data_IF_928539066162
#
_entry.id   IF_928539066162
#
_cell.length_a   1.000
_cell.length_b   1.000
_cell.length_c   1.000
_cell.angle_alpha   90.00
_cell.angle_beta   90.00
_cell.angle_gamma   90.00
#
_symmetry.space_group_name_H-M   'P 1'
#
loop_
_entity.id
_entity.type
_entity.pdbx_description
1 polymer ?
#
# COMPACT_ATOMS: atom_id res chain seq x y z
N UNK A 1 -1.45 25.22 9.27
CA UNK A 1 -1.43 24.07 8.89
C UNK A 1 -1.03 24.08 7.15
N UNK A 2 -1.69 24.65 6.14
CA UNK A 2 -1.45 24.22 4.99
C UNK A 2 0.32 24.30 4.79
N UNK A 3 0.35 25.48 4.88
CA UNK A 3 2.00 26.16 5.10
C UNK A 3 3.34 25.12 5.56
N UNK A 4 2.64 24.80 6.96
CA UNK A 4 3.58 23.45 7.17
C UNK A 4 3.29 22.06 6.93
N UNK A 5 2.26 22.09 6.08
CA UNK A 5 2.00 20.74 5.45
C UNK A 5 2.66 21.24 4.18
N UNK A 6 3.24 22.15 3.00
CA UNK A 6 3.83 22.50 1.94
C UNK A 6 5.30 22.03 2.28
N UNK A 7 6.07 22.74 3.53
CA UNK A 7 7.06 22.79 4.24
C UNK A 7 7.30 21.63 4.10
N UNK A 8 6.99 20.51 5.44
CA UNK A 8 7.22 18.97 5.02
C UNK A 8 7.19 18.56 3.64
N UNK A 9 6.54 18.47 2.52
CA UNK A 9 6.33 18.40 1.29
C UNK A 9 8.06 18.76 0.53
N UNK A 10 7.84 19.86 0.48
CA UNK A 10 9.34 20.76 -0.30
C UNK A 10 10.94 19.58 0.53
N UNK A 11 10.72 19.86 1.82
CA UNK A 11 11.93 19.01 2.52
C UNK A 11 11.96 17.40 2.10
N UNK A 12 10.72 16.58 1.92
CA UNK A 12 10.74 15.55 1.61
C UNK A 12 10.81 15.59 -0.15
N UNK A 13 10.53 16.30 -0.67
CA UNK A 13 10.98 16.37 -2.80
C UNK A 13 12.45 16.86 -2.71
N UNK A 14 12.74 17.43 -2.08
CA UNK A 14 14.57 17.68 -1.87
C UNK A 14 15.10 16.69 -1.57
N UNK A 15 14.79 15.66 -0.72
CA UNK A 15 16.02 14.46 -0.28
C UNK A 15 15.34 13.25 -0.87
N UNK A 16 14.46 13.17 -1.80
CA UNK A 16 13.47 12.12 -2.54
C UNK A 16 13.28 10.54 -1.46
N UNK A 17 12.36 11.83 -0.78
CA UNK A 17 11.65 10.97 0.50
C UNK A 17 9.86 10.93 0.39
N UNK A 18 9.51 9.95 0.12
CA UNK A 18 7.71 9.95 -0.28
C UNK A 18 7.22 9.88 1.25
N UNK A 19 6.09 11.01 1.13
CA UNK A 19 5.44 11.47 2.26
C UNK A 19 4.09 10.05 2.35
N UNK A 20 3.78 9.83 2.84
CA UNK A 20 2.67 9.18 3.05
C UNK A 20 1.21 9.31 4.09
N UNK A 21 0.53 10.43 3.96
CA UNK A 21 -0.66 10.61 4.65
C UNK A 21 -1.20 9.53 4.88
N UNK A 22 -2.14 8.90 6.54
CA UNK A 22 -2.99 8.09 6.86
C UNK A 22 -4.15 8.54 6.08
N UNK A 23 -4.96 8.05 6.46
CA UNK A 23 -6.72 8.01 6.28
C UNK A 23 -6.81 8.12 7.38
N UNK A 24 -8.67 8.51 7.70
CA UNK A 24 -9.06 8.53 9.04
C UNK A 24 -10.05 8.51 8.39
N UNK A 25 -11.35 8.46 9.71
CA UNK A 25 -12.40 7.76 9.54
C UNK A 25 -13.13 8.95 8.44
N UNK A 26 -14.28 7.78 7.77
CA UNK A 26 -14.92 8.57 6.40
C UNK A 26 -15.42 9.87 6.36
N UNK A 27 -15.87 10.76 7.63
CA UNK A 27 -16.25 11.49 7.89
C UNK A 27 -15.29 12.79 7.77
N UNK A 28 -14.11 12.32 8.03
CA UNK A 28 -12.83 13.66 7.49
C UNK A 28 -12.21 13.09 6.70
N UNK A 29 -12.08 12.11 6.20
CA UNK A 29 -11.16 11.78 4.99
C UNK A 29 -11.41 12.78 3.58
N UNK A 30 -12.91 13.10 3.41
CA UNK A 30 -13.13 14.16 1.98
C UNK A 30 -12.10 15.53 2.68
N UNK A 31 -11.79 15.84 2.98
CA UNK A 31 -10.86 16.90 3.64
C UNK A 31 -9.54 16.79 3.38
N UNK A 32 -9.20 15.57 4.35
CA UNK A 32 -7.61 14.67 3.52
C UNK A 32 -6.98 14.64 2.32
N UNK A 33 -8.12 13.74 2.17
CA UNK A 33 -8.23 13.78 0.16
C UNK A 33 -8.24 14.78 -0.79
N UNK A 34 -9.01 16.12 -0.03
CA UNK A 34 -8.58 17.06 -1.38
C UNK A 34 -7.07 17.69 -1.23
N UNK A 35 -6.93 17.77 0.19
CA UNK A 35 -5.35 18.23 0.38
C UNK A 35 -3.93 17.76 -0.40
N UNK A 36 -4.04 16.34 -0.07
CA UNK A 36 -3.52 15.22 -0.41
C UNK A 36 -3.68 15.32 -2.37
N UNK A 37 -4.52 15.38 -3.09
CA UNK A 37 -4.53 15.89 -4.53
C UNK A 37 -3.95 17.27 -4.75
N UNK A 38 -3.92 18.02 -4.06
CA UNK A 38 -3.42 19.27 -4.48
C UNK A 38 -2.04 19.16 -4.36
N UNK A 39 -1.86 18.55 -3.13
CA UNK A 39 -0.33 18.20 -2.64
C UNK A 39 0.58 17.23 -4.16
N UNK A 40 -0.28 15.92 -4.60
CA UNK A 40 -0.15 15.48 -5.68
C UNK A 40 0.48 16.30 -7.29
N UNK A 41 -0.43 17.01 -7.68
CA UNK A 41 -0.49 17.85 -8.53
C UNK A 41 0.83 18.91 -8.64
N UNK A 42 0.67 19.12 -7.41
CA UNK A 42 2.19 20.19 -6.81
C UNK A 42 3.69 19.38 -7.28
N UNK A 43 3.37 17.85 -6.36
CA UNK A 43 4.86 17.56 -6.45
C UNK A 43 5.30 16.42 -7.12
N UNK A 44 4.21 15.32 -7.30
CA UNK A 44 4.15 14.36 -8.23
C UNK A 44 3.92 15.14 -9.69
N UNK A 45 5.27 15.53 -10.02
CA UNK A 45 5.15 16.33 -11.91
C UNK A 45 6.22 14.36 -12.35
N UNK A 46 5.36 14.56 -13.24
CA UNK A 46 5.87 13.13 -14.29
C UNK A 46 7.38 12.91 -14.61
N UNK A 47 8.05 14.65 -14.73
CA UNK A 47 9.38 14.33 -15.16
C UNK A 47 10.05 14.19 -13.54
N UNK A 48 9.38 13.82 -12.33
CA UNK A 48 10.34 13.64 -10.98
C UNK A 48 10.41 11.96 -11.09
N UNK A 49 9.63 11.59 -11.98
CA UNK A 49 9.59 9.76 -11.78
C UNK A 49 9.48 9.20 -10.29
N UNK A 50 8.98 10.19 -9.91
CA UNK A 50 8.07 9.30 -8.59
C UNK A 50 7.66 10.14 -8.22
N UNK A 51 6.63 9.55 -6.81
CA UNK A 51 5.53 9.99 -6.36
C UNK A 51 6.24 10.85 -4.97
N UNK A 52 6.00 11.95 -4.55
CA UNK A 52 6.59 13.02 -3.85
C UNK A 52 5.19 12.38 -2.71
N UNK A 53 4.08 12.27 -2.87
CA UNK A 53 2.99 12.76 -1.68
C UNK A 53 2.06 11.28 -2.31
N UNK A 54 1.57 10.79 -1.81
CA UNK A 54 0.40 9.47 -1.56
C UNK A 54 -0.88 9.86 -1.31
N UNK A 55 -2.25 9.24 -1.14
CA UNK A 55 -3.66 9.10 -0.94
C UNK A 55 -3.99 7.76 -0.55
N UNK A 56 -3.95 7.80 0.74
CA UNK A 56 -4.47 6.57 1.38
C UNK A 56 -5.56 6.11 1.17
N UNK A 57 -6.15 4.93 0.46
CA UNK A 57 -7.51 4.24 0.44
C UNK A 57 -7.63 2.90 1.24
N UNK A 58 -8.87 3.01 1.98
CA UNK A 58 -9.27 1.90 3.01
C UNK A 58 -10.43 1.38 2.31
N UNK A 59 -9.58 0.27 1.79
CA UNK A 59 -10.08 -0.31 0.92
C UNK A 59 -12.05 -1.77 1.57
N UNK A 60 -12.24 -0.84 2.96
CA UNK A 60 -12.94 -1.63 3.63
C UNK A 60 -14.38 -0.58 3.26
N UNK A 61 -14.01 0.34 2.78
CA UNK A 61 -15.04 1.14 2.61
C UNK A 61 -15.59 1.15 0.85
N UNK A 62 -17.05 0.89 0.88
CA UNK A 62 -17.83 0.70 -0.40
C UNK A 62 -17.19 1.80 -1.27
N UNK A 63 -17.23 3.18 -1.13
CA UNK A 63 -16.75 4.02 -2.09
C UNK A 63 -15.78 4.15 -2.73
N UNK A 64 -14.85 3.27 -2.34
CA UNK A 64 -13.16 3.26 -2.45
C UNK A 64 -12.82 2.85 -3.79
N UNK A 65 -13.75 1.97 -4.82
CA UNK A 65 -13.60 1.48 -6.24
C UNK A 65 -14.19 2.79 -7.31
N UNK A 66 -15.06 3.67 -6.88
CA UNK A 66 -15.48 5.04 -7.57
C UNK A 66 -14.06 5.88 -7.30
N UNK A 67 -14.10 6.05 -5.76
CA UNK A 67 -13.12 7.02 -5.70
C UNK A 67 -11.69 6.93 -5.88
N UNK A 68 -11.45 5.99 -6.27
CA UNK A 68 -9.97 5.47 -6.52
C UNK A 68 -10.28 5.90 -8.33
N UNK A 69 -11.05 5.40 -8.71
CA UNK A 69 -11.18 6.00 -10.33
C UNK A 69 -11.29 6.93 -10.61
N UNK A 70 -12.51 8.26 -9.87
CA UNK A 70 -12.10 9.81 -9.67
C UNK A 70 -11.36 10.72 -9.68
N UNK A 71 -10.05 10.38 -8.85
CA UNK A 71 -8.70 10.35 -8.50
C UNK A 71 -7.76 10.13 -9.47
N UNK A 72 -7.51 9.20 -9.90
CA UNK A 72 -6.87 8.39 -11.28
C UNK A 72 -7.37 9.21 -12.64
N UNK A 73 -8.39 9.50 -12.62
CA UNK A 73 -9.21 10.29 -13.84
C UNK A 73 -8.60 11.67 -13.59
N UNK A 74 -8.96 12.65 -12.26
CA UNK A 74 -8.19 13.33 -12.54
C UNK A 74 -6.48 13.67 -12.74
N UNK A 75 -5.81 12.47 -11.75
CA UNK A 75 -4.52 12.74 -12.60
C UNK A 75 -3.69 12.42 -13.61
N UNK A 76 -4.62 11.63 -14.26
CA UNK A 76 -4.80 11.51 -15.79
C UNK A 76 -5.08 13.02 -16.73
N UNK A 77 -6.19 13.44 -16.29
CA UNK A 77 -6.63 14.74 -16.81
C UNK A 77 -5.51 15.77 -16.19
N UNK A 78 -4.96 16.34 -15.48
CA UNK A 78 -4.17 17.38 -14.91
C UNK A 78 -2.98 16.69 -15.33
N UNK A 79 -2.13 15.32 -15.40
CA UNK A 79 -1.06 15.26 -16.26
C UNK A 79 0.10 15.03 -15.26
N UNK A 80 -0.75 14.42 -13.57
CA UNK A 80 0.26 14.24 -12.91
C UNK A 80 0.33 12.70 -12.53
N UNK A 81 1.52 12.00 -11.55
CA UNK A 81 1.40 10.79 -11.16
C UNK A 81 0.92 10.66 -9.91
N UNK A 82 -0.17 9.75 -9.95
CA UNK A 82 -0.45 9.36 -8.90
C UNK A 82 -0.30 8.75 -7.96
N UNK A 83 -0.11 8.90 -6.57
CA UNK A 83 1.14 8.13 -5.37
C UNK A 83 -0.07 7.47 -4.48
N UNK A 84 -0.76 5.96 -5.02
CA UNK A 84 -1.45 5.26 -4.36
C UNK A 84 -0.73 4.39 -3.21
N UNK A 85 -1.59 4.64 -2.11
CA UNK A 85 -1.46 3.58 -0.49
C UNK A 85 -2.63 3.01 -1.05
N UNK A 86 -2.17 1.56 -0.91
CA UNK A 86 -3.71 1.11 -0.46
C UNK A 86 -3.46 0.04 0.89
N UNK A 87 -4.36 0.40 2.04
CA UNK A 87 -5.00 -0.58 3.02
C UNK A 87 -6.32 -0.94 3.44
N UNK A 88 -6.28 -1.98 4.15
CA UNK A 88 -7.64 -2.39 4.51
C UNK A 88 -8.63 -1.75 5.08
N UNK A 89 -7.93 -0.90 6.18
CA UNK A 89 -8.80 0.10 6.93
C UNK A 89 -8.50 -0.62 8.64
N UNK A 90 -8.39 0.72 9.46
CA UNK A 90 -8.45 1.06 10.70
C UNK A 90 -9.61 1.06 11.67
N UNK A 91 -10.70 1.61 11.37
CA UNK A 91 -11.80 2.10 11.54
C UNK A 91 -13.09 1.38 11.85
N UNK A 92 -12.75 0.09 11.53
CA UNK A 92 -14.14 -1.27 11.54
C UNK A 92 -15.16 -0.62 12.94
N UNK A 93 -14.40 -0.67 13.87
CA UNK A 93 -15.69 -0.41 15.25
C UNK A 93 -15.84 1.23 15.42
N UNK A 94 -15.57 2.28 14.73
CA UNK A 94 -16.13 3.81 15.00
C UNK A 94 -16.78 4.23 13.37
N UNK A 95 -16.94 3.23 12.25
CA UNK A 95 -17.49 3.21 10.93
C UNK A 95 -18.91 2.95 11.18
N UNK A 96 -19.68 3.79 10.39
CA UNK A 96 -21.16 3.59 10.67
C UNK A 96 -21.07 2.20 9.15
N UNK A 97 -21.56 1.22 9.62
CA UNK A 97 -21.64 -0.47 9.16
C UNK A 97 -22.25 -0.27 8.09
N UNK A 98 -23.01 0.47 7.14
CA UNK A 98 -23.48 1.07 5.85
C UNK A 98 -22.46 1.38 5.09
N UNK A 99 -21.32 1.87 5.43
CA UNK A 99 -20.52 2.28 4.62
C UNK A 99 -19.15 1.26 4.14
N UNK A 100 -19.06 0.38 5.15
CA UNK A 100 -17.97 -0.82 5.15
C UNK A 100 -18.67 -1.79 4.44
N UNK A 101 -17.88 -2.63 3.89
CA UNK A 101 -17.87 -4.28 3.44
C UNK A 101 -18.81 -5.01 4.62
N UNK A 102 -19.92 -5.79 4.52
CA UNK A 102 -19.69 -6.62 5.57
C UNK A 102 -19.84 -7.79 5.80
N UNK A 103 -18.34 -8.08 5.08
CA UNK A 103 -17.50 -9.06 5.31
C UNK A 103 -16.03 -8.82 4.90
N UNK A 104 -15.21 -9.61 6.02
CA UNK A 104 -13.64 -10.13 5.45
C UNK A 104 -13.44 -9.76 3.43
N UNK A 105 -14.21 -10.66 3.10
CA UNK A 105 -14.03 -11.22 1.84
C UNK A 105 -14.39 -10.26 0.75
N UNK A 106 -15.68 -9.30 0.77
CA UNK A 106 -15.58 -7.94 0.41
C UNK A 106 -14.59 -6.97 0.38
N UNK A 107 -13.78 -6.55 1.64
CA UNK A 107 -13.07 -6.34 2.04
C UNK A 107 -11.43 -6.79 1.06
N UNK A 108 -11.35 -7.61 0.87
CA UNK A 108 -10.60 -8.47 0.18
C UNK A 108 -10.56 -8.35 -1.09
N UNK A 109 -11.85 -8.78 -1.70
CA UNK A 109 -11.91 -8.58 -2.77
C UNK A 109 -11.89 -6.79 -3.51
N UNK A 110 -12.40 -5.99 -2.77
CA UNK A 110 -11.75 -4.85 -3.54
C UNK A 110 -10.35 -4.27 -3.41
N UNK A 111 -10.02 -4.96 -2.17
CA UNK A 111 -8.43 -4.35 -2.58
C UNK A 111 -7.86 -4.87 -3.24
N UNK A 112 -7.76 -6.07 -3.40
CA UNK A 112 -7.48 -6.85 -4.60
C UNK A 112 -7.91 -6.53 -5.94
N UNK A 113 -9.20 -6.04 -6.55
CA UNK A 113 -9.31 -4.77 -7.35
C UNK A 113 -8.57 -3.89 -7.47
N UNK A 114 -8.50 -2.92 -6.66
CA UNK A 114 -7.53 -1.68 -6.55
C UNK A 114 -6.44 -2.47 -6.63
N UNK A 115 -5.65 -3.20 -5.80
CA UNK A 115 -4.37 -3.69 -6.11
C UNK A 115 -3.97 -3.93 -7.75
N UNK A 116 -4.92 -4.80 -8.35
CA UNK A 116 -5.02 -4.90 -9.65
C UNK A 116 -4.71 -4.30 -10.94
N UNK A 117 -5.85 -3.22 -10.77
CA UNK A 117 -5.81 -2.01 -11.61
C UNK A 117 -4.83 -1.09 -11.33
N UNK A 118 -4.23 -0.36 -10.20
CA UNK A 118 -3.15 0.08 -10.43
C UNK A 118 -1.94 -0.84 -10.91
N UNK A 119 -1.44 -1.97 -10.70
CA UNK A 119 -0.44 -2.84 -10.71
C UNK A 119 -0.34 -2.91 -12.05
N UNK A 120 -1.17 -2.99 -12.96
CA UNK A 120 -1.31 -3.09 -14.42
C UNK A 120 -1.71 -1.64 -15.31
N UNK A 121 -1.70 -0.68 -14.41
CA UNK A 121 -2.33 0.75 -15.21
C UNK A 121 -2.84 0.74 -15.97
N UNK A 122 -4.22 0.05 -15.62
CA UNK A 122 -5.50 -0.32 -16.81
C UNK A 122 -6.74 -0.40 -15.97
N UNK A 123 -7.61 0.27 -16.46
CA UNK A 123 -9.31 0.61 -16.21
C UNK A 123 -9.74 -1.07 -16.23
N UNK A 124 -10.44 -1.32 -15.39
CA UNK A 124 -11.20 -2.23 -14.91
C UNK A 124 -13.04 -2.22 -14.68
N UNK A 125 -13.41 -3.33 -14.78
CA UNK A 125 -14.99 -3.47 -14.93
C UNK A 125 -15.31 -2.56 -13.02
N UNK A 126 -14.04 -2.42 -12.21
CA UNK A 126 -14.47 -2.12 -10.73
C UNK A 126 -13.86 -1.13 -10.76
N UNK A 127 -13.03 -0.76 -11.62
CA UNK A 127 -12.45 1.09 -11.49
C UNK A 127 -12.03 1.58 -12.71
N UNK A 128 -12.97 2.29 -12.82
CA UNK A 128 -13.54 3.12 -14.42
C UNK A 128 -13.19 4.36 -14.62
N UNK A 129 -13.13 5.11 -15.71
CA UNK A 129 -13.02 6.00 -15.99
C UNK A 129 -14.61 6.70 -16.35
N UNK A 130 -14.61 7.97 -16.31
CA UNK A 130 -15.91 8.72 -16.49
C UNK A 130 -16.46 8.94 -18.27
N UNK A 131 -15.23 8.29 -18.98
CA UNK A 131 -14.70 8.12 -20.22
C UNK A 131 -14.17 7.05 -20.82
N UNK A 132 -14.44 6.56 -21.54
CA UNK A 132 -13.18 4.83 -21.86
C UNK A 132 -12.06 5.56 -23.19
N UNK A 133 -12.57 7.17 -23.56
CA UNK A 133 -11.20 8.33 -24.14
C UNK A 133 -10.33 8.78 -23.04
N UNK A 134 -10.37 8.51 -21.46
CA UNK A 134 -9.25 8.96 -20.80
C UNK A 134 -8.27 7.97 -20.42
N UNK A 135 -6.93 8.20 -21.13
CA UNK A 135 -5.87 7.17 -20.39
C UNK A 135 -5.69 6.92 -19.25
N UNK A 136 -5.35 5.73 -18.72
CA UNK A 136 -4.95 5.63 -17.24
C UNK A 136 -3.82 5.74 -17.24
N UNK A 137 -3.44 7.24 -15.52
CA UNK A 137 -1.95 7.58 -15.20
C UNK A 137 -1.10 6.88 -15.02
N UNK A 138 -0.12 7.63 -15.02
CA UNK A 138 1.07 7.37 -14.63
C UNK A 138 1.20 7.02 -12.95
N UNK A 139 1.13 6.00 -12.40
CA UNK A 139 1.02 5.44 -10.62
C UNK A 139 2.32 4.99 -10.02
N UNK A 140 2.26 5.33 -8.85
CA UNK A 140 3.14 4.67 -7.45
C UNK A 140 2.13 4.25 -6.88
N UNK A 141 2.94 2.72 -6.25
CA UNK A 141 2.10 2.06 -5.37
C UNK A 141 2.97 1.75 -4.04
N UNK A 142 1.74 1.68 -2.91
CA UNK A 142 2.22 1.56 -1.95
C UNK A 142 1.14 0.39 -1.79
N UNK A 143 1.22 -1.07 -1.42
CA UNK A 143 0.57 -2.19 -1.27
C UNK A 143 0.90 -2.61 0.68
N UNK A 144 -0.07 -1.63 1.42
CA UNK A 144 0.12 -1.80 2.75
C UNK A 144 -0.76 -2.92 3.43
N UNK A 145 -0.35 -4.35 3.83
CA UNK A 145 -1.32 -5.16 4.23
C UNK A 145 -0.35 -6.18 4.44
N UNK A 146 -1.00 -7.11 5.26
CA UNK A 146 -0.24 -8.43 6.17
C UNK A 146 -1.20 -9.78 5.42
N UNK A 147 -1.97 -9.44 4.40
CA UNK A 147 -2.76 -10.39 4.09
C UNK A 147 -1.58 -11.51 3.12
N UNK A 148 -1.43 -12.26 3.32
CA UNK A 148 -0.64 -13.53 2.24
C UNK A 148 -1.47 -13.80 0.97
N UNK A 149 -2.38 -13.93 0.40
CA UNK A 149 -3.16 -14.05 -0.94
C UNK A 149 -2.99 -12.45 -1.58
N UNK A 150 -3.03 -11.54 -1.16
CA UNK A 150 -3.61 -10.19 -2.14
C UNK A 150 -1.87 -10.13 -2.47
N UNK A 151 -0.88 -10.21 -1.25
CA UNK A 151 0.55 -10.00 -1.55
C UNK A 151 0.86 -11.12 -2.86
N UNK A 152 0.58 -11.92 -2.47
CA UNK A 152 1.12 -13.60 -3.72
C UNK A 152 0.29 -12.75 -4.74
N UNK A 153 -0.82 -12.47 -4.84
CA UNK A 153 -1.08 -12.17 -6.29
C UNK A 153 -1.14 -10.98 -6.90
N UNK A 154 -0.32 -9.73 -6.25
CA UNK A 154 0.20 -8.79 -6.45
C UNK A 154 1.93 -8.88 -6.92
N UNK A 155 2.44 -9.97 -6.16
CA UNK A 155 4.20 -10.75 -6.93
C UNK A 155 3.39 -11.09 -7.84
N UNK A 156 2.57 -11.81 -8.20
CA UNK A 156 2.55 -12.87 -9.63
C UNK A 156 2.06 -11.74 -10.71
N UNK A 157 1.22 -10.27 -10.97
CA UNK A 157 1.05 -10.23 -11.76
C UNK A 157 2.34 -9.19 -12.00
N UNK A 158 3.45 -8.57 -10.94
CA UNK A 158 4.75 -8.04 -10.89
C UNK A 158 5.60 -8.82 -11.69
N UNK A 159 5.46 -10.31 -11.74
CA UNK A 159 6.36 -11.23 -12.04
C UNK A 159 6.03 -11.35 -13.68
N UNK A 160 4.98 -11.62 -14.08
CA UNK A 160 4.01 -11.70 -15.13
C UNK A 160 4.35 -10.70 -15.84
N UNK A 161 4.87 -8.79 -15.32
CA UNK A 161 4.66 -7.63 -15.94
C UNK A 161 6.34 -7.91 -16.53
N UNK A 162 7.39 -8.39 -15.51
CA UNK A 162 8.59 -8.35 -16.21
C UNK A 162 9.23 -9.58 -16.98
N UNK A 163 8.34 -10.27 -17.38
CA UNK A 163 8.19 -11.15 -18.40
C UNK A 163 8.57 -10.69 -19.59
N UNK A 164 7.11 -10.05 -20.09
CA UNK A 164 6.66 -8.86 -21.64
C UNK A 164 7.73 -7.37 -21.16
N UNK A 165 7.85 -6.66 -19.88
CA UNK A 165 8.14 -5.13 -19.91
C UNK A 165 9.03 -5.03 -18.87
N UNK A 166 9.97 -3.55 -19.75
CA UNK A 166 11.47 -3.14 -18.95
C UNK A 166 10.69 -2.79 -17.82
N UNK A 167 11.47 -3.39 -16.65
CA UNK A 167 11.01 -2.67 -14.98
C UNK A 167 11.40 -1.21 -15.25
N UNK A 168 11.65 -0.29 -15.70
CA UNK A 168 11.38 1.14 -15.74
C UNK A 168 10.62 1.44 -16.37
N UNK A 169 9.89 0.87 -17.13
CA UNK A 169 8.40 1.19 -17.51
C UNK A 169 7.16 0.63 -16.40
N UNK A 170 7.66 -0.44 -15.49
CA UNK A 170 6.73 -0.91 -14.38
C UNK A 170 6.59 0.52 -13.65
N UNK A 171 5.12 0.79 -13.06
CA UNK A 171 5.36 1.47 -11.20
C UNK A 171 5.78 1.28 -10.31
N UNK A 172 6.50 1.92 -9.82
CA UNK A 172 7.04 1.93 -8.68
C UNK A 172 6.42 1.26 -7.92
N UNK A 173 6.98 0.33 -6.98
CA UNK A 173 6.19 -0.65 -6.28
C UNK A 173 6.83 -0.51 -4.28
N UNK A 174 5.50 -0.54 -3.70
CA UNK A 174 6.87 -1.15 -2.65
C UNK A 174 5.38 -1.74 -1.44
N UNK A 175 5.66 -2.77 -0.87
CA UNK A 175 5.06 -3.58 0.20
C UNK A 175 5.93 -3.07 1.44
N UNK A 176 4.43 -2.40 2.12
CA UNK A 176 4.86 -2.18 3.44
C UNK A 176 4.00 -3.02 4.41
N UNK A 177 4.61 -3.22 5.73
CA UNK A 177 4.23 -3.95 6.64
C UNK A 177 4.39 -3.02 7.98
N UNK A 178 3.86 -3.23 9.09
CA UNK A 178 4.07 -2.95 10.30
C UNK A 178 5.32 -3.82 10.83
N UNK A 179 6.06 -3.04 11.53
CA UNK A 179 7.12 -3.65 12.04
C UNK A 179 7.06 -4.52 13.32
N UNK A 180 7.49 -5.87 13.31
CA UNK A 180 6.80 -7.15 14.12
C UNK A 180 5.96 -8.18 14.29
N UNK A 181 5.50 -7.68 12.99
CA UNK A 181 4.16 -8.10 12.00
C UNK A 181 4.38 -8.54 10.93
N UNK A 182 4.16 -9.90 10.80
CA UNK A 182 4.04 -10.46 9.11
C UNK A 182 5.66 -10.40 8.59
N UNK A 183 6.52 -11.02 9.63
CA UNK A 183 7.78 -10.84 9.29
C UNK A 183 7.90 -11.96 8.22
N UNK A 184 7.53 -12.77 7.84
CA UNK A 184 7.28 -14.55 7.25
C UNK A 184 7.34 -13.80 5.81
N UNK A 185 5.90 -13.27 6.18
CA UNK A 185 5.68 -12.37 4.29
C UNK A 185 7.13 -11.36 4.16
N UNK A 186 7.02 -10.45 4.75
CA UNK A 186 8.14 -9.55 4.15
C UNK A 186 9.52 -10.56 4.24
N UNK A 187 10.01 -11.48 4.75
CA UNK A 187 11.02 -12.37 4.30
C UNK A 187 11.08 -12.97 2.89
N UNK A 188 9.94 -13.22 2.59
CA UNK A 188 9.45 -14.31 1.37
C UNK A 188 9.35 -13.26 0.05
N UNK A 189 8.80 -11.82 0.54
CA UNK A 189 8.93 -10.77 -0.56
C UNK A 189 10.43 -10.67 -1.05
N UNK A 190 11.71 -9.96 0.08
CA UNK A 190 12.52 -10.16 -0.49
C UNK A 190 12.97 -10.97 -0.78
N UNK A 191 13.09 -12.06 -0.77
CA UNK A 191 13.90 -13.44 -1.32
C UNK A 191 13.31 -13.82 -2.50
N UNK A 192 11.92 -12.94 -2.57
CA UNK A 192 11.55 -13.05 -4.18
C UNK A 192 12.11 -11.77 -5.23
N UNK A 193 12.63 -10.78 -4.39
CA UNK A 193 13.06 -9.57 -5.02
C UNK A 193 14.64 -10.04 -5.35
N UNK A 194 15.07 -10.70 -4.37
CA UNK A 194 16.70 -10.53 -4.60
C UNK A 194 17.21 -11.65 -5.42
N UNK A 195 16.38 -12.08 -6.14
CA UNK A 195 16.56 -13.48 -6.71
C UNK A 195 16.35 -12.65 -8.54
N UNK A 196 15.60 -11.32 -8.65
CA UNK A 196 15.44 -10.34 -10.19
C UNK A 196 16.20 -9.19 -9.74
N UNK A 197 17.48 -8.55 -9.78
CA UNK A 197 18.10 -7.49 -9.15
C UNK A 197 17.53 -6.22 -9.31
N UNK A 198 16.21 -5.82 -10.59
CA UNK A 198 15.87 -4.79 -10.69
C UNK A 198 14.67 -4.06 -11.44
N UNK A 199 13.24 -4.90 -10.07
CA UNK A 199 12.50 -5.09 -9.79
C UNK A 199 11.60 -3.42 -9.56
N UNK A 200 12.31 -2.36 -9.45
CA UNK A 200 11.70 -1.50 -8.55
C UNK A 200 10.72 -1.76 -7.74
N UNK A 201 10.66 -2.84 -7.22
CA UNK A 201 9.98 -3.10 -5.72
C UNK A 201 10.42 -2.97 -4.24
N UNK A 202 10.37 -2.66 -3.63
CA UNK A 202 10.40 -2.12 -2.29
C UNK A 202 10.00 -2.97 -1.29
N UNK A 203 10.37 -3.54 -0.19
CA UNK A 203 9.44 -4.22 0.98
C UNK A 203 10.45 -3.39 2.49
N UNK A 204 9.18 -2.47 2.80
CA UNK A 204 9.35 -1.12 3.78
C UNK A 204 8.63 -1.77 5.15
N UNK A 205 9.15 -1.59 6.24
CA UNK A 205 8.44 -1.45 7.51
C UNK A 205 8.16 -0.43 8.22
N UNK A 206 7.03 -0.44 7.95
CA UNK A 206 6.27 1.45 8.96
C UNK A 206 6.60 1.34 11.04
N UNK A 207 7.62 2.01 10.88
CA UNK A 207 8.07 1.76 12.72
C UNK A 207 7.43 2.90 13.12
N UNK A 208 7.74 3.40 14.56
CA UNK A 208 7.45 4.22 15.14
C UNK A 208 8.39 4.84 15.26
N UNK A 209 8.50 6.64 15.16
CA UNK A 209 9.25 7.95 15.47
C UNK A 209 8.78 8.75 16.48
N UNK A 210 9.48 9.80 17.42
CA UNK A 210 9.07 10.38 18.10
C UNK A 210 9.57 10.14 19.52
N UNK A 211 8.76 10.51 20.77
CA UNK A 211 9.33 10.36 22.24
C UNK A 211 8.47 9.37 22.68
N UNK A 212 9.02 8.76 23.60
CA UNK A 212 8.64 7.30 24.09
C UNK A 212 6.96 7.22 24.29
N UNK A 213 6.22 8.08 24.83
CA UNK A 213 5.14 8.63 24.67
C UNK A 213 3.85 8.38 23.43
N UNK A 214 4.82 9.44 22.76
CA UNK A 214 4.50 8.82 21.25
C UNK A 214 4.53 7.62 20.69
N UNK A 215 5.58 6.73 20.84
CA UNK A 215 5.49 6.20 20.18
C UNK A 215 4.45 5.12 21.25
N UNK A 216 4.37 4.39 22.32
CA UNK A 216 3.86 3.75 22.98
C UNK A 216 2.10 4.10 22.77
N UNK A 217 1.92 5.66 22.58
CA UNK A 217 0.61 5.50 21.93
C UNK A 217 0.43 5.30 20.67
N UNK A 218 0.83 5.64 19.57
CA UNK A 218 1.16 4.28 18.61
C UNK A 218 1.26 3.16 18.46
N UNK A 219 1.91 2.63 19.26
CA UNK A 219 1.70 1.23 19.37
C UNK A 219 0.77 0.39 20.06
N UNK A 220 0.23 0.86 21.07
CA UNK A 220 -1.55 0.91 22.09
C UNK A 220 -2.51 0.53 21.20
N UNK A 221 -2.83 1.63 19.97
CA UNK A 221 -3.54 2.12 18.69
C UNK A 221 -3.44 0.98 17.89
N UNK A 222 -2.19 0.44 17.01
CA UNK A 222 -1.98 -0.73 16.44
C UNK A 222 -2.54 -1.86 16.82
N UNK A 223 -2.15 -1.74 18.36
CA UNK A 223 -2.60 -3.08 19.36
C UNK A 223 -3.85 -3.22 19.16
N UNK A 224 -4.79 -2.15 19.61
CA UNK A 224 -6.30 -2.32 19.59
C UNK A 224 -6.69 -2.53 18.16
N UNK A 225 -6.34 -1.92 17.40
CA UNK A 225 -7.02 -1.86 16.01
C UNK A 225 -6.31 -3.75 15.06
N UNK A 226 -5.34 -4.27 15.71
CA UNK A 226 -4.71 -5.34 15.03
C UNK A 226 -5.27 -6.82 16.08
N UNK A 227 -5.99 -6.95 17.05
CA UNK A 227 -6.94 -7.75 17.96
C UNK A 227 -6.50 -9.14 17.74
N UNK A 228 -7.25 -9.47 16.45
CA UNK A 228 -6.83 -10.22 15.71
C UNK A 228 -5.56 -11.20 15.20
N UNK A 229 -4.59 -10.28 15.17
CA UNK A 229 -3.37 -10.20 14.78
C UNK A 229 -2.60 -11.03 15.92
N UNK A 230 -3.29 -11.38 16.99
CA UNK A 230 -2.83 -12.57 17.95
C UNK A 230 -2.64 -13.82 17.60
N UNK A 231 -3.88 -13.87 17.14
CA UNK A 231 -4.61 -15.48 16.25
C UNK A 231 -3.52 -15.44 15.53
N UNK A 232 -2.87 -14.98 14.48
CA UNK A 232 -1.75 -15.23 13.42
C UNK A 232 -0.44 -15.45 14.25
N UNK A 233 -0.40 -15.08 15.38
CA UNK A 233 0.73 -15.51 15.99
C UNK A 233 1.06 -16.95 15.62
N UNK A 234 0.18 -18.07 15.59
CA UNK A 234 0.27 -19.20 15.27
C UNK A 234 0.81 -19.32 13.58
N UNK A 235 0.48 -18.85 12.84
CA UNK A 235 1.66 -19.02 11.68
C UNK A 235 2.98 -18.52 11.48
N UNK A 236 3.19 -16.96 11.94
CA UNK A 236 4.26 -16.84 12.37
C UNK A 236 5.36 -17.70 13.01
N UNK A 237 4.64 -18.91 14.41
CA UNK A 237 5.22 -19.32 15.11
C UNK A 237 5.50 -21.00 14.08
N UNK A 238 4.69 -21.17 13.22
CA UNK A 238 4.84 -22.68 12.33
C UNK A 238 5.67 -22.32 11.67
N UNK A 239 5.89 -20.79 10.66
CA UNK A 239 6.94 -20.89 9.31
C UNK A 239 8.42 -20.91 10.17
N UNK A 240 8.50 -19.90 11.67
CA UNK A 240 9.68 -20.17 12.29
C UNK A 240 10.24 -21.46 12.74
N UNK A 241 9.17 -22.19 13.02
CA UNK A 241 9.74 -23.80 13.58
C UNK A 241 9.81 -24.16 12.14
N UNK A 242 9.21 -23.94 11.23
CA UNK A 242 9.87 -25.00 9.96
C UNK A 242 11.20 -24.20 9.50
N UNK A 243 11.47 -23.20 9.49
CA UNK A 243 12.97 -22.99 9.15
C UNK A 243 13.84 -22.84 10.11
N UNK A 244 13.06 -23.29 11.63
CA UNK A 244 14.77 -24.00 12.29
C UNK A 244 14.73 -25.24 12.05
N UNK A 245 13.61 -25.82 11.85
CA UNK A 245 14.13 -27.81 11.46
C UNK A 245 14.74 -27.65 9.98
N UNK A 246 14.34 -26.62 9.06
CA UNK A 246 15.20 -26.81 8.02
C UNK A 246 16.79 -26.28 8.28
N UNK A 247 16.91 -25.57 8.73
CA UNK A 247 18.72 -25.32 8.96
C UNK A 247 18.80 -26.59 10.21
N UNK A 248 18.46 -26.93 11.08
CA UNK A 248 18.76 -27.84 11.78
C UNK A 248 19.55 -29.15 10.86
N UNK A 249 18.15 -29.61 9.70
CA UNK A 249 18.48 -30.67 8.64
C UNK A 249 19.70 -30.03 7.51
N UNK A 250 19.74 -29.26 6.94
CA UNK A 250 20.99 -28.18 6.39
C UNK A 250 22.17 -28.81 7.50
N UNK A 251 22.39 -28.46 8.37
CA UNK A 251 23.43 -28.34 9.50
C UNK A 251 24.08 -29.48 9.87
N UNK A 252 22.89 -30.90 9.67
CA UNK A 252 23.46 -32.38 9.93
C UNK A 252 23.43 -33.37 8.35
N UNK A 253 23.45 -32.55 7.13
CA UNK A 253 23.26 -32.83 5.92
C UNK A 253 22.43 -34.18 5.73
N UNK A 254 20.89 -33.52 6.23
CA UNK A 254 19.77 -34.13 6.22
C UNK A 254 18.75 -33.59 4.62
N UNK A 255 19.60 -32.59 4.05
CA UNK A 255 18.36 -31.60 3.02
C UNK A 255 18.61 -32.34 2.16
#
# INVERSE_FOLDING_TARGET
MWAAVTAACDAAAAKGISLLPGAEEEVTNPGLEAWNLQLQKKYNTTERGYAVVYTTYQCYLKAIPERISQHLEKASKEGYTAGVKLVRGAYLNSEPKGLIWESKEGTDACYDACAEAVLKQSWTSSIRPSSPSIPFPKVNIVLATHNHDSLRTALSIRQKQLLTSAPESLPRLAYGQLQGMADEISQELVQSETKKADTQAKVVKCMTFGTITECLNFLLRRASENKEAALRTADTRKAMGAELWRRWRVAFGLA
#
